data_IF_696889985627
#
_entry.id   IF_696889985627
#
_cell.length_a   1.000
_cell.length_b   1.000
_cell.length_c   1.000
_cell.angle_alpha   90.00
_cell.angle_beta   90.00
_cell.angle_gamma   90.00
#
_symmetry.space_group_name_H-M   'P 1'
#
loop_
_entity.id
_entity.type
_entity.pdbx_description
1 polymer ?
#
# COMPACT_ATOMS: atom_id res chain seq x y z
N UNK A 1 -60.12 -12.49 79.86
CA UNK A 1 -60.88 -13.42 79.45
C UNK A 1 -61.49 -12.38 78.29
N UNK A 2 -61.33 -13.51 77.00
CA UNK A 2 -61.72 -13.77 76.14
C UNK A 2 -62.50 -12.55 75.04
N UNK A 3 -62.20 -12.21 74.42
CA UNK A 3 -62.34 -12.32 72.57
C UNK A 3 -63.69 -11.45 72.30
N UNK A 4 -64.20 -10.71 71.14
CA UNK A 4 -63.41 -10.61 69.90
C UNK A 4 -64.54 -9.83 69.06
N UNK A 5 -63.80 -8.95 67.93
CA UNK A 5 -63.70 -8.82 66.93
C UNK A 5 -63.74 -7.46 65.86
N UNK A 6 -62.54 -7.32 65.36
CA UNK A 6 -62.14 -5.88 64.46
C UNK A 6 -61.31 -6.76 63.16
N UNK A 7 -62.43 -7.17 61.88
CA UNK A 7 -61.79 -7.74 60.66
C UNK A 7 -61.70 -6.55 60.13
N UNK A 8 -59.97 -6.81 59.33
CA UNK A 8 -59.36 -6.62 58.34
C UNK A 8 -59.29 -5.47 57.93
N UNK A 9 -58.11 -4.94 57.52
CA UNK A 9 -57.05 -5.34 56.93
C UNK A 9 -55.74 -4.90 56.86
N UNK A 10 -54.50 -5.35 56.67
CA UNK A 10 -53.38 -5.17 56.98
C UNK A 10 -52.47 -4.24 56.63
N UNK A 11 -51.57 -3.65 57.41
CA UNK A 11 -50.39 -3.03 57.22
C UNK A 11 -49.48 -4.03 56.64
N UNK A 12 -48.69 -3.84 55.83
CA UNK A 12 -46.90 -3.30 56.40
C UNK A 12 -46.10 -2.45 55.16
N UNK A 13 -45.73 -1.59 55.16
CA UNK A 13 -44.33 -1.29 55.75
C UNK A 13 -43.32 -1.66 54.33
N UNK A 14 -42.78 -0.53 53.72
CA UNK A 14 -41.42 -0.11 53.36
C UNK A 14 -40.41 -0.99 52.64
N UNK A 15 -39.78 -0.20 51.45
CA UNK A 15 -38.45 -0.20 50.92
C UNK A 15 -38.52 -1.36 49.95
N UNK A 16 -38.23 -1.10 48.30
CA UNK A 16 -36.98 -0.86 47.63
C UNK A 16 -37.16 -0.69 46.71
N UNK A 17 -36.26 0.51 46.24
CA UNK A 17 -35.72 1.09 44.65
C UNK A 17 -35.05 0.18 44.31
N UNK A 18 -36.46 -0.53 42.72
CA UNK A 18 -35.78 -1.16 41.49
C UNK A 18 -35.68 -0.13 40.68
N UNK A 19 -34.49 -0.29 40.37
CA UNK A 19 -33.55 0.32 39.57
C UNK A 19 -33.98 -0.37 37.87
N UNK A 20 -35.05 -0.10 37.18
CA UNK A 20 -35.01 -0.41 35.92
C UNK A 20 -34.05 -0.21 35.27
N UNK A 21 -32.70 -0.53 35.32
CA UNK A 21 -31.55 -0.37 33.72
C UNK A 21 -32.36 0.20 32.28
N UNK A 22 -32.35 1.47 32.41
CA UNK A 22 -32.61 1.97 31.03
C UNK A 22 -30.41 1.34 30.37
N UNK A 23 -30.38 0.99 29.67
CA UNK A 23 -30.00 0.88 28.89
C UNK A 23 -30.06 2.10 27.84
N UNK A 24 -28.55 2.69 27.72
CA UNK A 24 -28.77 4.19 26.55
C UNK A 24 -28.84 2.97 25.56
N UNK A 25 -29.86 3.98 25.08
CA UNK A 25 -30.51 3.66 23.30
C UNK A 25 -28.95 4.48 22.45
N UNK A 26 -28.18 3.61 22.34
CA UNK A 26 -27.09 4.28 21.69
C UNK A 26 -27.72 4.60 20.13
N UNK A 27 -27.91 5.75 19.90
CA UNK A 27 -28.84 5.64 18.48
C UNK A 27 -27.35 5.41 17.27
N UNK A 28 -27.22 4.22 16.55
CA UNK A 28 -26.50 3.71 15.61
C UNK A 28 -26.99 4.67 14.28
N UNK A 29 -25.77 5.69 14.36
CA UNK A 29 -25.43 6.40 12.33
C UNK A 29 -25.07 5.52 11.32
N UNK A 30 -25.61 5.48 10.25
CA UNK A 30 -25.44 4.58 9.21
C UNK A 30 -24.50 5.24 8.29
N UNK A 31 -23.46 4.51 7.73
CA UNK A 31 -22.09 4.97 6.81
C UNK A 31 -23.12 5.77 5.68
N UNK A 32 -24.33 5.37 4.95
CA UNK A 32 -25.17 5.89 3.96
C UNK A 32 -25.58 7.44 4.49
N UNK A 33 -25.81 7.76 5.77
CA UNK A 33 -26.76 8.17 6.27
C UNK A 33 -26.31 10.22 5.89
N UNK A 34 -27.27 10.85 5.48
CA UNK A 34 -26.86 12.00 4.98
C UNK A 34 -26.33 13.51 6.47
N UNK A 35 -27.16 12.64 7.75
CA UNK A 35 -26.46 13.00 9.38
C UNK A 35 -25.23 12.94 9.36
N UNK A 36 -24.40 12.23 8.78
CA UNK A 36 -23.21 11.97 9.20
C UNK A 36 -21.99 12.95 9.62
N UNK A 37 -21.96 13.23 10.93
CA UNK A 37 -20.81 14.74 11.22
C UNK A 37 -20.02 14.74 9.90
N UNK A 38 -19.55 16.02 9.85
CA UNK A 38 -18.45 16.82 9.83
C UNK A 38 -17.80 17.42 9.98
N UNK A 39 -17.13 17.07 10.86
CA UNK A 39 -16.03 18.02 11.64
C UNK A 39 -14.15 16.95 11.52
N UNK A 40 -14.21 18.04 10.57
CA UNK A 40 -12.42 17.96 9.74
C UNK A 40 -11.54 18.56 11.43
N UNK A 41 -10.81 17.38 11.92
CA UNK A 41 -9.89 17.94 12.90
C UNK A 41 -8.88 19.05 12.76
N UNK A 42 -8.65 19.55 13.66
CA UNK A 42 -7.70 20.70 13.69
C UNK A 42 -6.81 20.46 15.00
N UNK A 43 -4.98 20.60 14.19
CA UNK A 43 -4.11 20.35 15.77
C UNK A 43 -3.68 21.32 15.91
N UNK A 44 -3.53 22.13 17.47
CA UNK A 44 -2.65 23.36 17.79
C UNK A 44 -1.29 22.67 17.52
N UNK A 45 -0.64 24.00 17.12
CA UNK A 45 0.72 23.85 17.01
C UNK A 45 1.29 23.18 18.14
N UNK A 46 0.70 23.34 19.32
CA UNK A 46 1.40 23.03 20.58
C UNK A 46 0.79 21.20 20.39
N UNK A 47 0.08 20.74 20.04
CA UNK A 47 -0.64 19.43 20.04
C UNK A 47 0.34 18.53 19.24
N UNK A 48 0.45 19.15 18.14
CA UNK A 48 1.52 18.75 17.23
C UNK A 48 3.20 18.90 17.76
N UNK A 49 3.65 19.44 18.51
CA UNK A 49 4.51 19.55 19.19
C UNK A 49 4.99 18.79 20.13
N UNK A 50 3.96 18.79 21.33
CA UNK A 50 4.19 17.76 22.43
C UNK A 50 4.24 15.87 21.45
N UNK A 51 3.79 16.29 20.53
CA UNK A 51 3.71 14.33 19.89
C UNK A 51 5.15 14.31 18.65
N UNK A 52 5.18 15.34 18.18
CA UNK A 52 6.05 14.90 17.17
C UNK A 52 7.64 15.80 17.53
N UNK A 53 7.84 16.42 18.38
CA UNK A 53 9.25 16.58 19.50
C UNK A 53 9.79 15.87 19.61
N UNK A 54 9.68 14.68 20.80
CA UNK A 54 10.57 13.54 20.94
C UNK A 54 10.71 12.43 19.89
N UNK A 55 10.15 12.79 19.05
CA UNK A 55 10.54 12.15 17.56
C UNK A 55 12.04 12.57 17.15
N UNK A 56 11.94 14.43 16.80
CA UNK A 56 13.16 14.93 16.49
C UNK A 56 14.18 14.20 17.58
N UNK A 57 13.82 14.31 19.04
CA UNK A 57 14.81 14.28 19.54
C UNK A 57 15.36 13.21 19.84
N UNK A 58 14.56 11.26 19.46
CA UNK A 58 15.27 10.36 19.65
C UNK A 58 16.13 10.08 17.96
N UNK A 59 15.89 11.13 17.24
CA UNK A 59 16.44 11.17 15.79
C UNK A 59 18.11 11.63 15.25
N UNK A 60 17.75 12.86 16.37
CA UNK A 60 18.84 13.94 16.95
C UNK A 60 19.88 12.80 17.64
N UNK A 61 18.99 11.91 19.01
CA UNK A 61 20.39 11.83 19.96
C UNK A 61 20.68 10.09 19.35
N UNK A 62 20.33 9.78 17.87
CA UNK A 62 20.90 8.19 17.23
C UNK A 62 22.25 8.76 16.25
N UNK A 63 23.16 8.07 16.99
CA UNK A 63 24.57 7.89 16.19
C UNK A 63 24.41 8.28 14.48
N UNK A 64 23.35 7.82 13.72
CA UNK A 64 23.22 7.66 12.57
C UNK A 64 23.00 9.37 12.01
N UNK A 65 22.07 10.09 13.43
CA UNK A 65 22.35 11.50 12.68
C UNK A 65 22.90 12.79 12.23
N UNK A 66 24.48 12.25 12.40
CA UNK A 66 25.40 13.61 12.61
C UNK A 66 25.38 14.44 11.47
N UNK A 67 25.88 13.66 10.29
CA UNK A 67 25.26 13.62 8.72
C UNK A 67 24.62 14.64 8.38
N UNK A 68 22.97 14.61 9.26
CA UNK A 68 21.72 15.19 8.69
C UNK A 68 21.07 16.58 9.38
N UNK A 69 22.09 16.83 10.88
CA UNK A 69 21.32 17.58 11.75
C UNK A 69 21.90 19.33 11.30
N UNK A 70 23.11 19.05 10.05
CA UNK A 70 23.13 20.78 9.47
C UNK A 70 22.79 20.71 8.15
N UNK A 71 22.28 22.06 7.64
CA UNK A 71 22.59 22.07 6.32
C UNK A 71 23.55 22.07 5.39
N UNK A 72 23.97 21.10 4.18
CA UNK A 72 24.91 20.50 3.86
C UNK A 72 25.51 22.10 3.11
N UNK A 73 27.10 21.95 3.74
CA UNK A 73 27.89 22.53 3.20
C UNK A 73 28.76 22.58 2.04
N UNK A 74 28.10 22.45 0.30
CA UNK A 74 28.55 22.06 -0.42
C UNK A 74 30.14 22.21 -0.78
N UNK A 75 30.80 23.30 -0.21
CA UNK A 75 31.88 23.76 -1.03
C UNK A 75 33.00 23.15 -0.11
N UNK A 76 32.70 23.50 1.37
CA UNK A 76 33.79 22.68 2.52
C UNK A 76 33.70 20.85 2.18
N UNK A 77 32.65 20.71 1.62
CA UNK A 77 32.81 19.07 1.25
C UNK A 77 33.14 18.48 0.03
N UNK A 78 33.57 20.03 -0.69
CA UNK A 78 34.03 19.27 -2.29
C UNK A 78 33.24 18.96 -2.95
N UNK A 79 31.65 18.89 -2.81
CA UNK A 79 30.60 18.53 -3.47
C UNK A 79 29.89 19.67 -4.61
N UNK A 80 30.62 20.16 -5.09
CA UNK A 80 29.94 21.37 -6.36
C UNK A 80 28.72 21.03 -6.72
N UNK A 81 28.13 20.07 -7.12
CA UNK A 81 27.52 19.49 -7.84
C UNK A 81 26.42 19.24 -7.13
N UNK A 82 26.24 19.33 -5.79
CA UNK A 82 25.11 19.01 -4.88
C UNK A 82 24.07 20.19 -5.06
N UNK A 83 24.17 21.34 -5.35
CA UNK A 83 22.99 22.37 -5.73
C UNK A 83 22.61 22.07 -6.84
N UNK A 84 23.18 21.62 -7.84
CA UNK A 84 22.66 21.12 -9.02
C UNK A 84 21.85 19.66 -9.25
N UNK A 85 21.84 19.16 -8.10
CA UNK A 85 20.92 17.84 -7.84
C UNK A 85 19.79 18.31 -7.12
N UNK A 86 20.15 18.91 -5.59
CA UNK A 86 19.57 19.44 -4.90
C UNK A 86 19.06 20.26 -4.79
N UNK A 87 18.14 21.03 -5.37
CA UNK A 87 17.52 22.20 -6.00
C UNK A 87 16.99 23.31 -4.28
N UNK A 88 16.84 22.29 -3.19
CA UNK A 88 16.49 22.73 -2.37
C UNK A 88 16.89 21.93 -0.94
N UNK A 89 17.86 22.46 -0.56
CA UNK A 89 18.17 22.17 0.72
C UNK A 89 17.70 21.80 1.91
N UNK A 90 17.31 21.01 2.30
CA UNK A 90 16.44 20.55 3.53
C UNK A 90 17.59 19.61 4.76
N UNK A 91 17.23 19.47 6.07
CA UNK A 91 17.89 18.95 7.37
C UNK A 91 16.93 19.04 8.49
N UNK A 92 17.49 17.82 9.26
CA UNK A 92 16.64 17.92 10.70
C UNK A 92 16.64 19.41 11.84
N UNK A 93 17.21 19.91 11.54
CA UNK A 93 17.03 21.54 12.11
C UNK A 93 16.47 22.44 11.61
N UNK A 94 16.38 22.38 10.11
CA UNK A 94 14.65 22.71 9.60
C UNK A 94 13.82 22.38 9.76
N UNK A 95 13.57 21.29 9.74
CA UNK A 95 12.17 20.58 10.01
C UNK A 95 11.98 20.73 11.70
N UNK A 96 13.01 20.72 12.42
CA UNK A 96 13.00 20.87 13.88
C UNK A 96 12.51 22.49 14.42
N UNK A 97 12.80 23.55 13.47
CA UNK A 97 12.33 24.87 13.84
C UNK A 97 10.67 25.22 12.81
N UNK A 98 10.77 24.79 12.02
CA UNK A 98 9.31 24.64 11.64
C UNK A 98 8.15 24.35 12.22
N UNK A 99 8.74 22.95 13.28
CA UNK A 99 7.59 22.78 14.13
C UNK A 99 7.36 23.85 14.82
N UNK A 100 8.67 23.89 15.83
CA UNK A 100 8.55 24.86 16.64
C UNK A 100 7.72 26.75 16.53
N UNK A 101 8.42 26.45 15.48
CA UNK A 101 6.98 27.95 14.49
C UNK A 101 5.83 27.30 14.49
N UNK A 102 5.32 26.52 14.51
CA UNK A 102 3.83 25.69 14.35
C UNK A 102 3.57 25.92 12.48
N UNK A 103 4.62 25.65 11.89
CA UNK A 103 4.37 25.52 10.36
C UNK A 103 3.61 24.58 9.78
N UNK A 104 3.35 24.10 10.94
CA UNK A 104 2.83 22.02 10.12
C UNK A 104 1.27 22.14 10.54
N UNK A 105 0.25 22.28 9.81
CA UNK A 105 -1.07 22.24 9.78
C UNK A 105 -1.46 20.26 10.72
N UNK A 106 -1.06 19.58 10.57
CA UNK A 106 -1.22 18.55 10.99
C UNK A 106 -0.01 17.27 10.54
N UNK A 107 0.07 16.38 11.70
CA UNK A 107 1.28 15.40 11.70
C UNK A 107 1.84 14.34 10.35
N UNK A 108 1.17 14.45 9.08
CA UNK A 108 1.55 14.09 7.66
C UNK A 108 2.19 15.17 6.77
N UNK A 109 2.27 16.57 7.38
CA UNK A 109 2.48 17.33 6.47
C UNK A 109 4.01 17.51 7.17
N UNK A 110 4.41 17.01 8.76
CA UNK A 110 5.71 17.08 9.32
C UNK A 110 6.41 16.01 8.79
N UNK A 111 5.67 14.48 8.89
CA UNK A 111 6.40 13.72 8.51
C UNK A 111 6.79 13.65 6.71
N UNK A 112 6.41 14.16 6.03
CA UNK A 112 6.27 14.63 4.56
C UNK A 112 7.91 15.56 4.14
N UNK A 113 7.98 16.37 5.37
CA UNK A 113 9.27 17.18 5.36
C UNK A 113 10.09 16.11 5.77
N UNK A 114 10.39 15.37 7.12
CA UNK A 114 11.49 14.00 7.23
C UNK A 114 11.28 13.56 5.88
N UNK A 115 10.32 12.64 5.14
CA UNK A 115 11.20 12.02 3.78
C UNK A 115 11.68 12.46 2.62
N UNK A 116 11.52 14.04 2.80
CA UNK A 116 12.32 14.69 1.88
C UNK A 116 14.06 15.00 2.17
N UNK A 117 14.09 14.89 3.60
CA UNK A 117 15.48 14.65 3.93
C UNK A 117 16.27 13.99 3.67
N UNK A 118 15.53 12.10 3.85
CA UNK A 118 15.99 11.41 3.81
C UNK A 118 15.93 10.86 1.66
N UNK A 119 15.23 11.35 1.16
CA UNK A 119 15.10 11.42 -0.32
C UNK A 119 15.73 12.31 -1.39
N UNK A 120 16.27 13.47 -0.62
CA UNK A 120 17.71 14.12 -1.23
C UNK A 120 18.74 13.33 -0.56
N UNK A 121 19.26 12.33 0.05
CA UNK A 121 20.28 11.83 0.39
C UNK A 121 20.21 10.58 -0.47
N UNK A 122 19.49 10.05 -0.39
CA UNK A 122 19.29 8.80 -1.36
C UNK A 122 19.33 8.98 -2.79
N UNK A 123 19.32 10.44 -3.46
CA UNK A 123 19.05 10.66 -4.23
C UNK A 123 20.58 11.24 -4.73
N UNK A 124 21.54 12.12 -3.72
CA UNK A 124 22.59 12.49 -4.06
C UNK A 124 23.74 11.25 -4.46
N UNK A 125 23.37 10.01 -3.53
CA UNK A 125 24.51 9.09 -2.66
C UNK A 125 23.85 7.97 -3.36
N UNK A 126 25.19 7.27 -4.03
CA UNK A 126 25.19 5.95 -4.76
C UNK A 126 24.62 5.16 -2.77
N UNK A 127 24.10 3.65 -3.53
CA UNK A 127 23.79 3.02 -2.70
C UNK A 127 24.56 2.22 -1.68
N UNK A 128 25.68 1.74 -2.70
CA UNK A 128 27.12 1.64 -1.37
C UNK A 128 28.10 2.57 -0.73
N UNK A 129 27.70 4.02 -0.47
CA UNK A 129 28.30 4.69 0.13
C UNK A 129 27.59 4.75 1.26
N UNK A 130 28.70 4.71 2.50
CA UNK A 130 28.28 5.01 4.07
C UNK A 130 27.25 5.68 4.68
N UNK A 131 27.34 7.18 3.64
CA UNK A 131 25.77 8.39 4.07
C UNK A 131 24.60 7.27 3.31
N UNK A 132 24.36 6.93 2.60
CA UNK A 132 23.18 5.93 2.10
C UNK A 132 22.45 4.84 3.14
N UNK A 133 23.57 4.48 3.50
CA UNK A 133 23.05 3.13 4.52
C UNK A 133 23.04 4.17 6.09
N UNK A 134 23.47 4.47 6.65
CA UNK A 134 23.42 5.80 7.27
C UNK A 134 21.66 6.17 7.36
N UNK A 135 21.71 7.03 6.49
CA UNK A 135 20.37 7.82 6.27
C UNK A 135 19.15 6.47 6.23
N UNK A 136 19.58 5.21 5.65
CA UNK A 136 18.25 3.95 5.98
C UNK A 136 18.06 3.93 7.40
N UNK A 137 19.24 3.95 8.20
CA UNK A 137 19.16 2.92 9.43
C UNK A 137 18.03 4.17 10.21
N UNK A 138 18.86 5.66 9.53
CA UNK A 138 17.83 6.34 10.47
C UNK A 138 16.62 6.26 10.20
N UNK A 139 16.09 6.32 9.21
CA UNK A 139 14.75 6.45 8.10
C UNK A 139 13.56 5.14 8.82
N UNK A 140 14.63 3.51 9.28
CA UNK A 140 13.88 2.94 9.77
C UNK A 140 13.46 3.08 11.47
N UNK A 141 14.77 3.93 12.18
CA UNK A 141 14.43 4.81 13.22
C UNK A 141 13.00 5.72 13.30
N UNK A 142 12.98 6.75 12.50
CA UNK A 142 11.92 7.34 12.20
C UNK A 142 10.44 6.48 11.81
N UNK A 143 10.61 5.77 11.35
CA UNK A 143 9.13 4.65 10.61
C UNK A 143 8.42 4.08 12.32
N UNK A 144 9.89 3.17 12.65
CA UNK A 144 9.19 2.69 14.25
C UNK A 144 8.56 4.24 15.52
N UNK A 145 9.46 5.33 15.24
CA UNK A 145 9.05 6.40 16.16
C UNK A 145 7.34 6.89 15.89
N UNK A 146 7.25 7.16 14.79
CA UNK A 146 5.86 8.27 14.27
C UNK A 146 4.81 7.07 14.19
N UNK A 147 4.90 5.64 13.81
CA UNK A 147 4.04 4.75 13.32
C UNK A 147 2.83 4.95 14.80
N UNK A 148 3.17 4.97 16.25
CA UNK A 148 2.42 5.00 17.09
C UNK A 148 2.17 5.95 17.30
N UNK A 149 2.70 7.34 17.14
CA UNK A 149 2.34 8.67 17.50
C UNK A 149 0.99 9.14 16.60
N UNK A 150 1.06 8.53 14.90
CA UNK A 150 0.16 8.55 14.53
C UNK A 150 -0.96 8.00 14.51
N UNK A 151 -0.82 6.70 14.97
CA UNK A 151 -2.05 5.87 15.77
C UNK A 151 -2.34 6.63 16.83
N UNK A 152 -2.16 7.37 17.88
CA UNK A 152 -2.48 7.86 18.65
C UNK A 152 -3.39 9.26 18.48
N UNK A 153 -2.93 9.90 16.91
CA UNK A 153 -3.03 11.11 16.59
C UNK A 153 -4.39 10.89 15.71
N UNK A 154 -4.75 9.24 15.37
CA UNK A 154 -6.02 8.82 14.76
C UNK A 154 -5.65 9.14 13.50
N UNK A 155 -4.75 8.46 12.89
CA UNK A 155 -4.27 8.41 11.61
C UNK A 155 -4.11 6.96 11.27
N UNK A 156 -3.74 5.97 10.56
CA UNK A 156 -3.27 4.71 10.11
C UNK A 156 -1.82 4.38 10.67
N UNK A 157 -1.00 4.48 10.02
CA UNK A 157 0.72 4.87 9.89
C UNK A 157 1.21 5.79 9.81
N UNK A 158 2.45 5.90 9.83
CA UNK A 158 3.62 6.90 9.39
C UNK A 158 4.49 6.25 7.95
N UNK A 159 4.51 5.04 8.18
CA UNK A 159 4.91 4.61 6.89
C UNK A 159 4.95 4.94 5.17
N UNK A 160 5.59 5.10 4.44
CA UNK A 160 6.15 5.33 3.48
C UNK A 160 5.35 3.87 2.53
N UNK A 161 4.59 3.67 2.04
CA UNK A 161 4.08 2.81 1.22
C UNK A 161 4.41 3.18 -0.33
N UNK A 162 4.93 2.61 -0.82
CA UNK A 162 5.31 2.44 -2.42
C UNK A 162 5.27 0.94 -3.35
N UNK A 163 4.22 1.25 -4.09
CA UNK A 163 3.65 -0.09 -4.99
C UNK A 163 5.31 -0.34 -6.06
N UNK A 164 5.40 -1.51 -5.69
CA UNK A 164 6.49 -2.11 -6.22
C UNK A 164 6.33 -2.09 -7.95
N UNK A 165 6.93 -1.09 -8.76
CA UNK A 165 6.97 -1.24 -9.94
C UNK A 165 7.00 -2.76 -10.88
N UNK A 166 6.27 -2.83 -12.25
CA UNK A 166 6.45 -4.57 -11.99
C UNK A 166 7.60 -4.41 -12.90
N UNK A 167 7.82 -5.85 -13.05
CA UNK A 167 8.72 -6.58 -13.42
C UNK A 167 9.37 -6.03 -15.14
N UNK A 168 9.89 -5.02 -15.16
CA UNK A 168 10.60 -4.89 -16.35
C UNK A 168 11.49 -6.00 -17.34
N UNK A 169 10.40 -6.59 -18.41
CA UNK A 169 11.32 -7.37 -19.27
C UNK A 169 12.16 -6.57 -20.24
N UNK A 170 13.19 -7.16 -20.64
CA UNK A 170 14.24 -6.68 -21.32
C UNK A 170 14.02 -7.83 -22.72
N UNK A 171 13.65 -7.00 -24.11
CA UNK A 171 13.60 -7.39 -25.36
C UNK A 171 14.81 -8.53 -25.84
N UNK A 172 15.65 -8.14 -25.06
CA UNK A 172 17.56 -8.51 -25.40
C UNK A 172 17.25 -10.41 -25.27
N UNK A 173 19.07 -10.82 -25.81
CA UNK A 173 18.90 -11.81 -26.57
C UNK A 173 18.83 -13.15 -25.57
N UNK A 174 18.10 -13.30 -24.33
CA UNK A 174 17.58 -14.44 -24.01
C UNK A 174 16.11 -13.95 -23.09
N UNK A 175 14.94 -15.30 -23.28
CA UNK A 175 14.11 -14.85 -22.89
C UNK A 175 14.00 -15.50 -21.38
N UNK A 176 13.60 -14.35 -20.87
CA UNK A 176 13.68 -13.91 -19.20
C UNK A 176 14.52 -12.72 -18.37
N UNK A 177 15.43 -12.34 -19.58
CA UNK A 177 16.25 -10.95 -19.62
C UNK A 177 15.26 -9.81 -18.69
N UNK A 178 15.90 -9.55 -17.39
CA UNK A 178 14.92 -8.04 -16.29
C UNK A 178 15.54 -7.36 -16.22
N UNK A 179 15.03 -6.14 -16.25
CA UNK A 179 15.56 -4.60 -16.43
C UNK A 179 15.45 -4.46 -14.38
N UNK A 180 16.27 -3.97 -13.75
CA UNK A 180 16.19 -4.26 -12.35
C UNK A 180 15.66 -2.86 -11.98
N UNK A 181 15.30 -2.47 -10.44
CA UNK A 181 15.11 -1.29 -9.88
C UNK A 181 16.66 -0.64 -9.50
N UNK A 182 16.45 0.85 -10.20
CA UNK A 182 17.54 1.53 -10.42
C UNK A 182 18.26 1.39 -11.39
N UNK A 183 18.22 0.36 -12.70
CA UNK A 183 18.85 0.14 -13.50
C UNK A 183 18.10 1.19 -15.01
N UNK A 184 19.50 1.46 -15.35
CA UNK A 184 19.34 2.11 -16.74
C UNK A 184 19.08 1.63 -17.66
N UNK A 185 18.37 1.62 -18.59
CA UNK A 185 17.82 0.97 -19.40
C UNK A 185 16.95 1.89 -20.77
N UNK A 186 17.42 1.19 -21.94
CA UNK A 186 17.09 1.66 -23.18
C UNK A 186 15.59 1.63 -23.84
N UNK A 187 15.10 2.38 -24.11
CA UNK A 187 13.46 2.32 -24.75
C UNK A 187 12.96 2.99 -26.04
N UNK A 188 12.15 2.44 -26.97
CA UNK A 188 11.81 2.78 -27.95
C UNK A 188 10.20 3.04 -27.91
N UNK A 189 9.86 4.25 -28.32
CA UNK A 189 7.87 3.85 -28.01
C UNK A 189 7.61 3.66 -29.80
N UNK A 190 7.00 2.89 -29.87
CA UNK A 190 5.75 2.60 -31.05
C UNK A 190 4.75 3.87 -31.25
N UNK A 191 5.65 4.72 -31.81
CA UNK A 191 4.34 6.16 -32.28
C UNK A 191 3.16 5.35 -33.15
N UNK A 192 3.24 4.74 -34.13
CA UNK A 192 2.32 4.22 -35.00
C UNK A 192 1.96 2.62 -34.83
N UNK A 193 1.51 1.85 -33.87
CA UNK A 193 1.27 0.69 -34.03
C UNK A 193 0.25 -0.15 -34.92
N UNK A 194 -0.07 0.42 -35.65
CA UNK A 194 -1.13 0.26 -36.75
C UNK A 194 -0.46 0.25 -38.30
N UNK A 195 1.00 0.64 -38.45
CA UNK A 195 1.63 1.24 -39.74
C UNK A 195 2.74 0.22 -39.40
N UNK A 196 3.62 0.24 -38.58
CA UNK A 196 4.54 -0.53 -38.33
C UNK A 196 3.68 -1.58 -38.15
N UNK A 197 4.51 -3.51 -38.30
CA UNK A 197 3.94 -4.33 -37.91
C UNK A 197 4.68 -4.83 -36.69
N UNK A 198 4.00 -3.91 -35.52
CA UNK A 198 4.34 -3.93 -34.29
C UNK A 198 3.24 -3.73 -33.66
N UNK A 199 2.65 -4.23 -32.48
CA UNK A 199 1.50 -4.31 -31.55
C UNK A 199 2.18 -3.71 -30.49
N UNK A 200 3.52 -3.66 -30.00
CA UNK A 200 3.42 -3.58 -28.78
C UNK A 200 3.89 -2.39 -28.27
N UNK A 201 3.04 -1.13 -27.09
CA UNK A 201 3.44 0.13 -27.71
C UNK A 201 4.83 0.22 -27.45
N UNK A 202 5.63 -0.06 -26.43
CA UNK A 202 6.88 0.29 -26.11
C UNK A 202 7.93 -0.98 -26.09
N UNK A 203 9.30 -0.79 -26.49
CA UNK A 203 10.36 -2.11 -26.74
C UNK A 203 11.41 -1.73 -25.88
N UNK A 204 11.65 -2.22 -24.69
CA UNK A 204 12.88 -2.00 -24.13
C UNK A 204 14.07 -2.91 -23.82
N UNK A 205 15.07 -2.31 -23.72
CA UNK A 205 16.65 -3.10 -23.42
C UNK A 205 17.31 -2.85 -21.94
N UNK A 206 17.89 -3.56 -21.64
CA UNK A 206 18.54 -3.82 -20.30
C UNK A 206 20.31 -2.75 -21.21
N UNK A 207 21.07 -2.35 -20.54
CA UNK A 207 21.99 -1.42 -20.94
C UNK A 207 22.92 -2.71 -21.53
N UNK A 208 22.89 -3.95 -20.94
CA UNK A 208 24.43 -4.77 -21.08
C UNK A 208 23.36 -5.53 -23.02
N UNK A 209 22.34 -5.75 -23.02
CA UNK A 209 21.59 -6.65 -24.23
C UNK A 209 21.71 -5.14 -25.30
N UNK A 210 21.58 -4.19 -25.27
CA UNK A 210 21.60 -2.71 -25.79
C UNK A 210 23.29 -2.65 -26.33
N UNK A 211 23.91 -2.76 -25.95
CA UNK A 211 25.71 -2.38 -25.67
C UNK A 211 25.92 -3.86 -26.66
N UNK A 212 25.36 -4.80 -26.46
CA UNK A 212 25.99 -6.36 -27.04
C UNK A 212 25.30 -6.54 -28.38
N UNK A 213 24.03 -5.38 -29.42
CA UNK A 213 24.23 -5.33 -30.83
C UNK A 213 25.26 -4.64 -31.27
N UNK A 214 26.19 -5.01 -32.31
CA UNK A 214 26.90 -4.35 -32.96
C UNK A 214 26.23 -3.79 -34.03
N UNK A 215 25.06 -3.52 -34.22
CA UNK A 215 24.91 -3.15 -35.49
C UNK A 215 24.14 -1.68 -34.76
N UNK A 216 24.45 -0.60 -35.69
CA UNK A 216 23.36 0.58 -35.40
C UNK A 216 22.33 0.43 -35.43
N UNK A 217 21.23 -0.54 -36.18
CA UNK A 217 20.00 -1.03 -35.91
C UNK A 217 19.82 -1.77 -35.19
N UNK A 218 18.49 -2.03 -34.75
CA UNK A 218 17.90 -2.90 -33.96
C UNK A 218 16.45 -3.46 -34.55
N UNK A 219 16.76 -5.12 -34.67
CA UNK A 219 15.95 -5.93 -35.24
C UNK A 219 14.75 -6.45 -34.27
N UNK A 220 13.28 -5.88 -34.22
CA UNK A 220 12.03 -6.23 -32.93
C UNK A 220 10.90 -6.89 -34.06
N UNK A 221 10.35 -7.49 -32.98
CA UNK A 221 9.00 -8.20 -33.42
C UNK A 221 8.67 -8.68 -32.22
N UNK A 222 7.11 -8.93 -32.18
CA UNK A 222 5.88 -9.48 -31.22
C UNK A 222 5.89 -10.49 -31.30
N UNK A 223 6.01 -11.71 -32.27
CA UNK A 223 5.52 -13.18 -32.64
C UNK A 223 6.81 -13.32 -33.04
N UNK A 224 7.52 -14.75 -33.09
CA UNK A 224 8.50 -15.96 -33.84
C UNK A 224 8.00 -16.33 -35.34
N UNK A 225 7.02 -15.86 -35.57
CA UNK A 225 6.14 -15.85 -37.09
C UNK A 225 6.00 -14.64 -37.63
N UNK A 226 6.69 -13.71 -36.93
CA UNK A 226 6.90 -11.99 -37.41
C UNK A 226 7.91 -11.77 -38.48
N UNK A 227 7.55 -10.89 -38.94
CA UNK A 227 8.78 -10.31 -40.11
C UNK A 227 9.12 -9.11 -38.95
N UNK A 228 10.47 -8.99 -38.66
CA UNK A 228 11.50 -8.38 -37.57
C UNK A 228 11.11 -6.75 -38.71
N UNK A 229 10.75 -5.96 -37.55
CA UNK A 229 11.02 -4.22 -38.01
C UNK A 229 12.07 -3.91 -37.44
N UNK A 230 13.26 -2.94 -38.71
CA UNK A 230 14.62 -2.44 -38.35
C UNK A 230 14.77 -1.37 -37.39
N UNK A 231 15.06 -1.16 -36.37
CA UNK A 231 14.70 0.38 -35.91
C UNK A 231 16.16 0.72 -35.29
N UNK A 232 16.61 2.27 -35.80
CA UNK A 232 17.78 2.31 -35.63
C UNK A 232 18.07 2.87 -34.20
N UNK A 233 19.12 2.45 -33.61
CA UNK A 233 20.03 2.73 -32.06
C UNK A 233 19.15 4.24 -31.75
N UNK A 234 19.51 5.42 -32.76
CA UNK A 234 19.60 6.26 -31.98
C UNK A 234 18.24 6.69 -31.90
N UNK A 235 17.22 6.08 -32.77
CA UNK A 235 15.67 6.54 -31.58
C UNK A 235 15.02 6.06 -30.61
N UNK A 236 16.35 5.02 -29.51
CA UNK A 236 16.18 4.66 -28.03
C UNK A 236 16.65 6.12 -27.45
N UNK A 237 15.69 5.68 -26.60
CA UNK A 237 15.80 6.73 -25.19
C UNK A 237 16.54 5.91 -23.95
N UNK A 238 17.28 6.61 -23.20
CA UNK A 238 18.28 6.05 -22.10
C UNK A 238 17.12 6.59 -20.90
N UNK A 239 17.01 5.85 -20.35
CA UNK A 239 16.33 5.90 -19.24
C UNK A 239 16.41 4.97 -17.87
N UNK A 240 15.74 5.66 -16.65
CA UNK A 240 16.46 4.92 -15.32
C UNK A 240 14.57 4.52 -15.10
N UNK A 241 15.26 3.27 -14.46
CA UNK A 241 14.23 1.82 -13.38
C UNK A 241 14.10 2.72 -12.39
N UNK A 242 13.83 4.64 -11.92
CA UNK A 242 13.64 4.68 -10.62
C UNK A 242 11.88 4.98 -9.98
N UNK A 243 10.98 5.37 -11.02
CA UNK A 243 10.06 4.83 -10.72
C UNK A 243 9.36 4.66 -9.31
N UNK A 244 9.10 4.80 -8.82
CA UNK A 244 8.54 4.31 -7.23
C UNK A 244 7.05 5.49 -7.04
N UNK A 245 5.81 4.28 -7.19
CA UNK A 245 4.30 4.61 -7.17
C UNK A 245 4.10 4.95 -5.79
N UNK A 246 3.66 6.27 -5.27
CA UNK A 246 3.72 6.57 -3.72
C UNK A 246 2.06 5.72 -3.50
N UNK A 247 2.01 4.98 -2.40
CA UNK A 247 0.49 4.63 -2.30
C UNK A 247 -0.49 5.47 -2.15
N UNK A 248 -1.51 5.45 -3.23
CA UNK A 248 -2.91 6.38 -2.81
C UNK A 248 -3.28 6.43 -1.24
N UNK A 249 -3.70 7.37 -0.96
CA UNK A 249 -4.23 8.34 0.02
C UNK A 249 -5.51 8.52 0.15
N UNK A 250 -6.52 8.08 0.81
CA UNK A 250 -7.42 8.70 1.03
C UNK A 250 -8.25 9.19 2.15
N UNK A 251 -9.52 10.67 2.16
CA UNK A 251 -9.62 11.15 3.32
C UNK A 251 -10.73 10.64 3.76
N UNK A 252 -10.86 10.57 5.24
CA UNK A 252 -11.88 10.54 6.26
C UNK A 252 -13.02 11.48 5.53
N UNK A 253 -14.10 11.54 5.00
CA UNK A 253 -15.29 11.90 4.91
C UNK A 253 -15.82 12.97 6.04
N UNK A 254 -15.49 12.69 7.45
CA UNK A 254 -15.94 12.58 9.25
C UNK A 254 -14.67 13.71 9.33
N UNK A 255 -13.24 13.79 9.28
CA UNK A 255 -12.58 14.15 9.91
C UNK A 255 -11.48 14.24 9.64
N UNK A 256 -11.28 14.37 7.64
CA UNK A 256 -10.55 14.77 6.92
C UNK A 256 -9.44 14.21 7.17
N UNK A 257 -8.73 13.52 8.04
CA UNK A 257 -7.68 12.80 8.00
C UNK A 257 -7.65 12.01 6.85
N UNK A 258 -6.27 11.89 6.26
CA UNK A 258 -5.70 11.10 5.17
C UNK A 258 -5.01 9.53 5.49
N UNK A 259 -6.00 8.69 5.11
CA UNK A 259 -5.27 7.08 5.33
C UNK A 259 -4.68 6.43 4.22
N UNK A 260 -3.64 5.78 4.33
CA UNK A 260 -2.98 5.24 2.92
C UNK A 260 -4.51 4.28 2.97
N UNK A 261 -4.79 4.19 1.38
CA UNK A 261 -6.04 3.40 0.79
C UNK A 261 -5.93 1.93 1.19
N UNK A 262 -4.91 0.93 1.14
CA UNK A 262 -4.44 -0.37 1.80
C UNK A 262 -4.83 -0.92 3.35
N UNK A 263 -4.35 0.93 4.33
CA UNK A 263 -4.78 0.53 5.65
C UNK A 263 -6.62 0.83 6.22
N UNK A 264 -6.69 1.78 5.19
CA UNK A 264 -8.76 2.22 5.45
C UNK A 264 -9.15 0.86 4.48
N UNK A 265 -8.43 -0.19 3.66
CA UNK A 265 -9.25 -1.11 3.08
C UNK A 265 -10.49 -0.68 2.17
N UNK A 266 -10.61 0.58 1.53
CA UNK A 266 -11.46 1.34 1.12
C UNK A 266 -11.25 1.55 -0.45
N UNK A 267 -12.55 1.11 -1.17
CA UNK A 267 -12.14 0.89 -2.91
C UNK A 267 -13.67 1.45 -2.94
N UNK A 268 -13.76 2.93 -3.92
CA UNK A 268 -14.87 3.96 -4.14
C UNK A 268 -15.99 2.93 -4.91
N UNK A 269 -15.49 1.94 -5.74
CA UNK A 269 -16.13 0.95 -6.97
C UNK A 269 -17.06 0.19 -5.58
N UNK A 270 -16.84 0.10 -4.25
CA UNK A 270 -17.38 -1.04 -3.42
C UNK A 270 -18.36 0.14 -2.00
N UNK A 271 -17.39 1.42 -2.35
CA UNK A 271 -18.19 1.97 -1.08
C UNK A 271 -18.11 3.66 -1.77
N UNK A 272 -19.11 3.71 -2.66
CA UNK A 272 -19.34 4.72 -3.52
C UNK A 272 -19.89 6.36 -2.57
N UNK A 273 -20.11 6.26 -0.92
CA UNK A 273 -20.69 7.06 0.01
C UNK A 273 -19.29 7.60 0.76
N UNK A 274 -18.10 7.27 0.41
CA UNK A 274 -16.68 7.84 0.82
C UNK A 274 -16.51 7.45 1.80
N UNK A 275 -15.27 7.19 2.33
CA UNK A 275 -14.53 6.59 3.33
C UNK A 275 -14.69 7.12 4.53
N UNK A 276 -14.66 6.19 6.11
CA UNK A 276 -14.88 6.56 7.26
C UNK A 276 -13.60 5.56 8.15
N UNK A 277 -12.84 6.40 8.99
CA UNK A 277 -12.11 5.76 9.50
C UNK A 277 -12.44 5.19 10.22
N UNK A 278 -11.67 4.42 11.11
CA UNK A 278 -11.58 3.80 12.23
C UNK A 278 -12.10 4.65 13.82
N UNK A 279 -11.39 5.80 13.65
CA UNK A 279 -11.97 6.35 15.03
C UNK A 279 -12.77 7.06 14.70
N UNK A 280 -13.16 7.66 13.89
CA UNK A 280 -14.44 8.29 13.84
C UNK A 280 -15.97 6.91 14.03
N UNK A 281 -15.39 6.15 13.27
CA UNK A 281 -16.65 5.18 13.60
C UNK A 281 -16.62 4.66 15.41
N UNK A 282 -15.79 4.71 16.02
CA UNK A 282 -15.76 4.02 17.41
C UNK A 282 -16.36 5.30 17.65
N UNK A 283 -15.81 6.34 17.77
CA UNK A 283 -16.44 7.78 18.40
C UNK A 283 -17.78 7.88 18.29
N UNK A 284 -18.03 7.77 16.57
CA UNK A 284 -19.66 8.75 16.77
C UNK A 284 -20.68 7.20 16.69
N UNK A 285 -20.01 6.11 16.84
CA UNK A 285 -20.85 4.92 17.03
C UNK A 285 -21.64 4.79 15.55
N UNK A 286 -21.42 4.79 14.12
CA UNK A 286 -21.48 4.19 12.86
C UNK A 286 -21.27 2.88 12.81
N UNK A 287 -22.46 2.36 12.28
CA UNK A 287 -22.81 1.01 11.54
C UNK A 287 -21.87 1.02 10.23
N UNK A 288 -20.57 0.21 10.21
CA UNK A 288 -20.17 0.18 8.50
C UNK A 288 -20.93 -0.88 7.61
N UNK A 289 -21.11 -0.37 6.94
CA UNK A 289 -21.71 -0.97 5.55
C UNK A 289 -20.75 -1.99 4.71
N UNK A 290 -21.48 -3.23 5.22
CA UNK A 290 -21.11 -4.02 5.01
C UNK A 290 -20.58 -4.60 3.36
N UNK A 291 -19.14 -5.29 3.24
CA UNK A 291 -19.03 -5.34 2.00
C UNK A 291 -20.19 -6.44 0.92
N UNK A 292 -20.95 -6.19 -0.19
CA UNK A 292 -21.24 -6.89 -0.94
C UNK A 292 -20.36 -7.92 -1.82
N UNK A 293 -18.99 -7.49 -0.98
CA UNK A 293 -18.13 -8.68 -2.50
C UNK A 293 -17.60 -9.65 -1.28
N UNK A 294 -18.20 -10.42 -1.10
CA UNK A 294 -17.63 -11.59 -0.08
C UNK A 294 -17.06 -12.44 -0.46
N UNK A 295 -15.99 -13.20 0.22
CA UNK A 295 -15.90 -14.93 -0.55
C UNK A 295 -17.29 -15.87 -0.07
N UNK A 296 -17.50 -15.50 1.01
CA UNK A 296 -18.82 -16.42 1.22
C UNK A 296 -20.01 -16.05 0.19
N UNK A 297 -20.35 -14.95 -0.14
CA UNK A 297 -21.57 -14.65 -1.57
C UNK A 297 -21.49 -15.20 -3.20
N UNK A 298 -19.70 -15.71 -3.06
CA UNK A 298 -19.60 -16.53 -4.25
C UNK A 298 -20.26 -17.41 -4.19
N UNK A 299 -20.66 -17.72 -5.91
CA UNK A 299 -21.54 -19.28 -6.39
C UNK A 299 -21.23 -20.26 -5.59
N UNK A 300 -21.16 -21.02 -4.96
CA UNK A 300 -21.19 -22.72 -4.62
C UNK A 300 -21.29 -23.77 -5.82
N UNK A 301 -20.51 -24.40 -5.59
CA UNK A 301 -20.66 -25.73 -6.08
C UNK A 301 -20.25 -27.00 -5.43
N UNK A 302 -20.03 -28.09 -5.85
CA UNK A 302 -20.12 -29.35 -5.06
C UNK A 302 -18.86 -29.78 -4.83
N UNK A 303 -17.80 -29.27 -5.48
CA UNK A 303 -16.41 -29.18 -5.36
C UNK A 303 -16.38 -28.80 -4.04
N UNK A 304 -16.18 -27.17 -4.15
CA UNK A 304 -16.02 -26.16 -3.47
C UNK A 304 -16.63 -26.23 -2.13
N UNK A 305 -17.93 -26.70 -2.01
CA UNK A 305 -18.67 -26.99 -0.41
C UNK A 305 -18.05 -28.36 0.29
N UNK A 306 -17.72 -29.29 -0.54
CA UNK A 306 -17.00 -30.66 0.19
C UNK A 306 -15.72 -30.53 0.43
N UNK A 307 -15.15 -29.75 -0.25
CA UNK A 307 -13.51 -29.14 0.58
C UNK A 307 -13.84 -28.33 1.29
N UNK A 308 -14.51 -27.99 1.74
CA UNK A 308 -14.62 -26.31 2.02
C UNK A 308 -15.24 -27.10 3.55
N UNK A 309 -16.44 -28.26 3.44
CA UNK A 309 -16.49 -28.62 4.75
C UNK A 309 -16.04 -29.58 5.26
N UNK A 310 -14.61 -30.21 4.53
CA UNK A 310 -13.50 -31.24 4.76
C UNK A 310 -13.07 -29.99 5.51
N UNK A 311 -12.38 -29.06 5.42
CA UNK A 311 -11.05 -28.35 5.79
C UNK A 311 -11.85 -27.89 7.10
N UNK A 312 -13.05 -27.30 7.36
CA UNK A 312 -13.75 -26.97 8.54
C UNK A 312 -13.67 -27.72 9.51
N UNK A 313 -13.97 -28.91 9.35
CA UNK A 313 -14.65 -30.23 10.55
C UNK A 313 -12.60 -30.40 10.49
N UNK A 314 -12.22 -30.66 9.71
CA UNK A 314 -10.60 -30.72 10.28
C UNK A 314 -10.12 -29.77 11.08
N UNK A 315 -10.11 -28.48 10.66
CA UNK A 315 -9.71 -27.84 11.67
C UNK A 315 -10.81 -27.70 13.58
N UNK A 316 -11.78 -27.56 13.27
CA UNK A 316 -12.63 -28.14 14.61
C UNK A 316 -12.18 -28.73 14.93
N UNK A 317 -11.46 -30.60 14.48
CA UNK A 317 -11.42 -31.43 15.40
C UNK A 317 -10.12 -31.46 15.96
N UNK A 318 -9.08 -30.78 14.95
CA UNK A 318 -7.58 -30.55 15.95
C UNK A 318 -7.79 -29.19 16.90
N UNK A 319 -8.44 -28.42 17.25
CA UNK A 319 -8.52 -27.23 18.39
C UNK A 319 -8.37 -26.21 17.63
N UNK A 320 -8.12 -25.70 16.41
CA UNK A 320 -7.76 -25.11 16.05
C UNK A 320 -8.28 -23.42 16.24
N UNK A 321 -8.10 -22.45 16.58
CA UNK A 321 -8.33 -21.47 17.38
C UNK A 321 -8.77 -20.51 15.98
N UNK A 322 -8.49 -20.67 14.55
CA UNK A 322 -8.74 -20.29 13.21
C UNK A 322 -10.34 -20.14 13.31
N UNK A 323 -10.53 -18.99 12.16
CA UNK A 323 -11.74 -18.44 11.88
C UNK A 323 -12.27 -19.40 10.37
N UNK A 324 -13.89 -19.22 10.04
CA UNK A 324 -14.15 -20.34 8.71
C UNK A 324 -13.76 -19.94 7.42
N UNK A 325 -13.08 -21.04 7.29
CA UNK A 325 -12.36 -21.03 5.60
C UNK A 325 -13.12 -21.50 5.19
N UNK A 326 -13.47 -20.50 3.90
CA UNK A 326 -14.29 -19.92 2.56
C UNK A 326 -13.35 -20.52 1.43
N UNK A 327 -14.05 -21.68 0.69
CA UNK A 327 -13.28 -22.17 -0.82
C UNK A 327 -14.63 -22.26 -2.09
N UNK A 328 -13.96 -21.69 -2.68
CA UNK A 328 -14.69 -21.11 -4.04
C UNK A 328 -14.38 -21.75 -5.08
N UNK A 329 -14.61 -22.01 -6.70
CA UNK A 329 -14.36 -22.29 -7.66
C UNK A 329 -14.59 -21.05 -8.32
N UNK A 330 -13.58 -20.25 -8.86
CA UNK A 330 -13.51 -19.27 -9.63
C UNK A 330 -13.32 -19.11 -10.97
N UNK A 331 -13.65 -20.10 -11.88
CA UNK A 331 -12.99 -21.32 -12.78
C UNK A 331 -13.17 -22.57 -13.15
N UNK A 332 -14.17 -22.67 -14.18
CA UNK A 332 -14.00 -24.35 -14.63
C UNK A 332 -14.06 -24.20 -16.28
N UNK A 333 -13.22 -24.34 -17.52
CA UNK A 333 -13.01 -24.18 -18.44
C UNK A 333 -12.23 -25.22 -19.02
N UNK A 334 -13.32 -26.05 -20.49
CA UNK A 334 -12.61 -26.95 -21.17
C UNK A 334 -11.22 -26.37 -21.61
N UNK A 335 -9.82 -27.28 -21.73
CA UNK A 335 -8.76 -27.18 -22.12
C UNK A 335 -7.93 -28.03 -22.74
N UNK A 336 -7.03 -27.80 -24.09
CA UNK A 336 -6.67 -29.31 -24.64
C UNK A 336 -5.36 -28.54 -23.99
N UNK A 337 -4.35 -29.89 -23.81
CA UNK A 337 -2.98 -30.03 -23.51
C UNK A 337 -2.31 -30.38 -24.99
N UNK A 338 -2.17 -29.51 -26.05
CA UNK A 338 -1.22 -29.40 -26.98
C UNK A 338 -0.25 -30.82 -27.11
N UNK A 339 0.21 -31.47 -27.64
CA UNK A 339 1.48 -31.91 -27.71
C UNK A 339 2.10 -31.25 -28.57
N UNK A 340 3.99 -30.73 -27.38
CA UNK A 340 4.86 -30.13 -27.70
C UNK A 340 5.31 -30.84 -29.10
N UNK A 341 5.90 -30.16 -30.25
CA UNK A 341 6.68 -30.78 -31.91
C UNK A 341 7.30 -31.47 -31.45
N UNK A 342 8.58 -31.38 -30.21
CA UNK A 342 10.10 -32.65 -30.14
C UNK A 342 9.06 -33.82 -29.78
N UNK A 343 7.97 -34.15 -29.37
CA UNK A 343 7.84 -35.03 -28.62
C UNK A 343 6.72 -35.97 -29.89
N UNK A 344 6.11 -34.97 -31.00
CA UNK A 344 5.49 -35.49 -31.91
C UNK A 344 6.59 -36.28 -32.94
N UNK A 345 7.51 -35.64 -32.78
CA UNK A 345 8.99 -36.77 -33.65
C UNK A 345 9.47 -37.36 -32.97
N UNK A 346 9.19 -37.96 -31.70
CA UNK A 346 9.80 -38.87 -30.95
C UNK A 346 8.77 -39.84 -31.01
N UNK A 347 7.39 -39.94 -31.30
CA UNK A 347 6.49 -40.58 -31.32
C UNK A 347 5.46 -40.39 -32.21
N UNK A 348 5.83 -39.96 -33.41
CA UNK A 348 4.56 -39.87 -34.71
C UNK A 348 3.72 -40.55 -35.05
N UNK A 349 3.49 -42.41 -34.39
CA UNK A 349 2.50 -43.00 -34.78
C UNK A 349 1.75 -43.21 -33.20
N UNK A 350 1.63 -42.66 -32.16
CA UNK A 350 1.57 -43.08 -31.13
C UNK A 350 0.82 -41.44 -30.29
N UNK A 351 1.12 -40.66 -30.71
CA UNK A 351 0.80 -38.69 -29.78
C UNK A 351 -0.49 -38.70 -30.63
N UNK A 352 -1.18 -38.39 -30.05
CA UNK A 352 -2.58 -37.38 -30.44
C UNK A 352 -2.08 -35.92 -30.68
N UNK A 353 -2.82 -35.48 -31.22
CA UNK A 353 -2.43 -33.62 -31.48
C UNK A 353 -2.95 -32.90 -30.06
N UNK A 354 -3.49 -33.47 -29.36
CA UNK A 354 -3.77 -32.76 -27.58
C UNK A 354 -4.74 -33.60 -26.88
N UNK A 355 -4.86 -33.48 -25.74
CA UNK A 355 -5.56 -34.10 -24.35
C UNK A 355 -6.44 -33.04 -23.59
N UNK A 356 -7.15 -33.57 -23.80
CA UNK A 356 -8.18 -32.78 -23.33
C UNK A 356 -8.53 -32.71 -22.17
N UNK A 357 -8.33 -31.59 -21.03
CA UNK A 357 -8.76 -31.40 -19.60
C UNK A 357 -9.71 -30.57 -18.95
#
# INVERSE_FOLDING_TARGET
>A
MIENETIQSNYTHSQLLNNDSMEPITIHIDASSKQIPKHPVQFTSEDLRIHLEPIIHKMIASEYSYSFQKPVDSISLKILDYPTIIKHSIDISIIHNKLLLGEYKNPLEFSDGVWVVFNHIWLYNEKTSPIYEICSKLAELFVESIDPVLQTLGYCCGRQYVYLTPVMLCYGKEQCCQILLNDNYYYYNNLEPSRLNLSNDQYRFCTQCFNSIKSDSIFVGDDLTQTLVEIPKSLFLLSKKDLKEPEKMIDCIVCARRWHQVCALHLDQIWSEGFICNTCIREYNIKRKESPYTSSKLPINDLSSQLEKRVNKFLINEGCQTGHVTIRVLAASDKICNVKPQLKQYCPNQATDGYPY
#
